data_IF_794954448291
#
_entry.id   IF_794954448291
#
_cell.length_a   1.000
_cell.length_b   1.000
_cell.length_c   1.000
_cell.angle_alpha   90.00
_cell.angle_beta   90.00
_cell.angle_gamma   90.00
#
_symmetry.space_group_name_H-M   'P 1'
#
loop_
_entity.id
_entity.type
_entity.pdbx_description
1 polymer ?
#
# COMPACT_ATOMS: atom_id res chain seq x y z
N UNK A 1 21.96 -14.92 1.83
CA UNK A 1 22.28 -14.09 1.19
C UNK A 1 23.94 -13.88 0.91
N UNK A 2 24.26 -13.97 1.66
CA UNK A 2 25.73 -14.33 1.88
C UNK A 2 26.36 -15.72 2.04
N UNK A 3 25.91 -16.37 1.80
CA UNK A 3 26.22 -18.01 1.58
C UNK A 3 27.50 -18.10 0.37
N UNK A 4 28.19 -18.43 0.97
CA UNK A 4 29.99 -19.05 0.32
C UNK A 4 29.44 -19.50 -1.24
N UNK A 5 28.11 -20.75 -1.49
CA UNK A 5 28.28 -20.88 -2.66
C UNK A 5 27.02 -20.71 -2.85
N UNK A 6 25.95 -20.31 -2.56
CA UNK A 6 24.55 -19.85 -3.13
C UNK A 6 24.56 -18.52 -3.00
N UNK A 7 25.36 -17.88 -2.32
CA UNK A 7 25.00 -16.24 -1.96
C UNK A 7 25.15 -15.52 -3.35
N UNK A 8 24.59 -14.44 -3.17
CA UNK A 8 24.54 -13.71 -4.23
C UNK A 8 25.10 -12.09 -4.07
N UNK A 9 25.53 -12.07 -2.92
CA UNK A 9 26.51 -10.60 -2.28
C UNK A 9 27.26 -11.25 -1.41
N UNK A 10 28.62 -10.34 -1.48
CA UNK A 10 29.56 -10.54 -0.76
C UNK A 10 29.35 -9.97 0.78
N UNK A 11 28.73 -8.74 0.87
CA UNK A 11 28.68 -8.13 1.87
C UNK A 11 26.96 -7.36 2.24
N UNK A 12 26.62 -7.11 2.92
CA UNK A 12 25.51 -6.51 3.42
C UNK A 12 25.18 -4.98 2.97
N UNK A 13 26.74 -4.20 2.39
CA UNK A 13 26.89 -3.22 2.08
C UNK A 13 26.48 -2.99 0.95
N UNK A 14 26.88 -3.89 -0.21
CA UNK A 14 26.39 -3.54 -1.70
C UNK A 14 24.33 -4.20 -1.46
N UNK A 15 23.82 -3.85 -0.92
CA UNK A 15 22.64 -3.41 -0.66
C UNK A 15 22.35 -1.76 -0.67
N UNK A 16 22.29 -1.73 -1.89
CA UNK A 16 21.80 0.46 -2.17
C UNK A 16 20.44 0.50 -1.29
N UNK A 17 19.52 -0.09 -1.36
CA UNK A 17 18.00 -0.22 -1.29
C UNK A 17 17.74 -0.85 -0.92
N UNK A 18 16.21 -0.82 0.22
CA UNK A 18 15.30 -1.83 0.60
C UNK A 18 14.16 -1.31 0.26
N UNK A 19 12.91 -1.78 -0.31
CA UNK A 19 11.46 -1.78 -0.10
C UNK A 19 11.07 -2.32 0.52
N UNK A 20 10.53 -2.05 1.53
CA UNK A 20 9.39 -2.59 2.43
C UNK A 20 8.27 -1.98 2.03
N UNK A 21 6.81 -3.12 2.00
CA UNK A 21 5.66 -3.12 1.72
C UNK A 21 5.26 -2.84 3.56
N UNK A 22 4.40 -2.13 3.43
CA UNK A 22 3.64 -1.43 4.94
C UNK A 22 1.81 -1.62 4.32
N UNK A 23 1.26 -2.17 5.23
CA UNK A 23 -0.40 -2.38 4.76
C UNK A 23 -0.93 -0.75 4.60
N UNK A 24 -0.93 0.07 5.70
CA UNK A 24 -1.95 1.33 6.28
C UNK A 24 -1.07 2.34 6.54
N UNK A 25 -1.05 3.52 5.45
CA UNK A 25 -0.47 4.42 5.21
C UNK A 25 -1.24 5.50 6.13
N UNK A 26 -2.62 5.37 6.22
CA UNK A 26 -3.56 6.23 6.86
C UNK A 26 -3.82 7.08 5.90
N UNK A 27 -4.22 8.13 6.21
CA UNK A 27 -4.26 9.61 5.25
C UNK A 27 -2.95 10.70 4.44
N UNK A 28 -1.86 10.20 5.82
CA UNK A 28 -0.77 11.47 5.63
C UNK A 28 0.24 10.69 4.40
N UNK A 29 0.06 8.74 4.29
CA UNK A 29 1.44 8.85 3.37
C UNK A 29 0.61 8.06 2.23
N UNK A 30 0.28 9.06 0.89
CA UNK A 30 -0.27 8.84 -0.16
C UNK A 30 0.99 8.19 -1.49
N UNK A 31 1.96 8.16 -1.12
CA UNK A 31 3.17 8.22 -1.88
C UNK A 31 4.29 6.95 -1.44
N UNK A 32 5.48 6.72 -1.97
CA UNK A 32 6.70 5.91 -1.41
C UNK A 32 7.32 7.04 -0.84
N UNK A 33 7.37 6.69 0.55
CA UNK A 33 8.00 7.56 1.37
C UNK A 33 9.76 6.89 1.95
N UNK A 34 10.42 7.72 1.89
CA UNK A 34 11.94 7.54 2.48
C UNK A 34 11.66 7.28 4.23
N UNK A 35 12.44 6.58 4.25
CA UNK A 35 12.34 5.79 5.68
C UNK A 35 12.82 6.71 6.69
N UNK A 36 12.73 7.45 7.81
CA UNK A 36 13.00 8.16 8.96
C UNK A 36 12.16 7.66 10.26
N UNK A 37 12.88 8.78 11.09
CA UNK A 37 11.96 8.43 12.75
C UNK A 37 10.51 8.60 12.80
N UNK A 38 10.14 9.95 11.98
CA UNK A 38 8.20 10.09 11.73
C UNK A 38 7.72 9.17 11.06
N UNK A 39 8.48 8.79 10.29
CA UNK A 39 7.54 7.64 9.44
C UNK A 39 7.44 6.46 10.19
N UNK A 40 8.20 6.17 10.83
CA UNK A 40 8.57 4.90 11.90
C UNK A 40 7.19 5.06 13.24
N UNK A 41 7.33 6.09 13.89
CA UNK A 41 6.04 6.65 14.99
C UNK A 41 4.86 6.69 13.79
N UNK A 42 4.75 7.25 12.95
CA UNK A 42 3.53 7.17 12.38
C UNK A 42 2.85 5.69 11.40
N UNK A 43 3.89 4.91 11.14
CA UNK A 43 3.72 3.71 10.55
C UNK A 43 3.01 2.72 12.52
N UNK A 44 3.49 2.88 13.79
CA UNK A 44 3.11 2.88 14.43
C UNK A 44 2.14 2.99 15.28
N UNK A 45 1.74 4.28 15.11
CA UNK A 45 0.36 5.04 15.64
C UNK A 45 -0.66 4.37 15.08
N UNK A 46 -0.48 4.02 13.31
CA UNK A 46 -1.74 3.09 12.35
C UNK A 46 -1.82 2.36 12.70
N UNK A 47 -0.98 1.25 13.48
CA UNK A 47 -1.47 0.01 14.06
C UNK A 47 -2.74 -0.49 14.22
N UNK A 48 -3.46 0.05 15.10
CA UNK A 48 -4.62 0.18 14.96
C UNK A 48 -5.69 0.01 13.62
N UNK A 49 -5.51 0.78 12.69
CA UNK A 49 -6.04 0.18 11.73
C UNK A 49 -5.57 -1.27 11.05
N UNK A 50 -4.32 -1.05 11.13
CA UNK A 50 -4.11 -2.93 10.48
C UNK A 50 -3.45 -3.32 11.74
N UNK A 51 -3.73 -4.31 12.83
CA UNK A 51 -3.35 -4.48 14.16
C UNK A 51 -2.06 -5.77 13.80
N UNK A 52 -2.32 -6.37 12.83
CA UNK A 52 -2.17 -7.78 12.64
C UNK A 52 -0.91 -7.56 11.44
N UNK A 53 -0.52 -6.69 10.64
CA UNK A 53 -0.29 -6.11 9.41
C UNK A 53 1.00 -4.88 9.94
N UNK A 54 0.50 -4.03 10.40
CA UNK A 54 1.90 -2.53 10.49
C UNK A 54 2.53 -3.05 11.79
N UNK A 55 2.19 -3.28 12.88
CA UNK A 55 3.00 -3.88 13.77
C UNK A 55 4.45 -4.90 13.57
N UNK A 56 4.17 -5.73 12.53
CA UNK A 56 5.05 -6.83 11.84
C UNK A 56 5.58 -5.93 10.83
N UNK A 57 4.78 -5.12 9.95
CA UNK A 57 6.02 -4.53 9.15
C UNK A 57 6.81 -3.02 9.61
N UNK A 58 6.64 -2.49 11.10
CA UNK A 58 7.48 -1.82 11.60
C UNK A 58 8.95 -2.49 12.10
N UNK A 59 8.37 -3.63 12.90
CA UNK A 59 9.53 -5.02 12.84
C UNK A 59 10.70 -5.18 11.72
N UNK A 60 9.86 -5.21 11.13
CA UNK A 60 10.89 -5.46 9.05
C UNK A 60 11.63 -3.98 9.43
N UNK A 61 11.28 -3.15 9.36
CA UNK A 61 11.98 -1.71 9.16
C UNK A 61 13.35 -1.96 10.11
N UNK A 62 12.67 -2.23 11.54
CA UNK A 62 13.66 -1.89 12.61
C UNK A 62 14.53 -3.12 12.07
N UNK A 63 14.52 -4.16 11.71
CA UNK A 63 15.41 -5.52 11.40
C UNK A 63 16.38 -4.62 10.27
N UNK A 64 15.84 -4.14 9.28
CA UNK A 64 16.41 -4.01 8.31
C UNK A 64 17.61 -2.88 8.49
N UNK A 65 16.94 -1.80 9.21
CA UNK A 65 17.90 -0.83 10.03
C UNK A 65 19.66 -1.52 10.44
N UNK A 66 19.20 -2.31 11.21
CA UNK A 66 20.54 -3.19 12.12
C UNK A 66 20.96 -3.73 11.05
N UNK A 67 20.91 -4.69 10.41
CA UNK A 67 21.27 -5.58 9.17
C UNK A 67 22.24 -4.83 8.34
N UNK A 68 20.95 -3.85 7.53
CA UNK A 68 21.97 -3.30 6.13
C UNK A 68 21.94 -1.58 6.42
N UNK A 69 23.07 -1.19 7.14
CA UNK A 69 23.47 0.19 8.03
C UNK A 69 23.65 0.95 6.73
N UNK A 70 24.17 0.95 5.83
CA UNK A 70 23.83 1.59 4.54
C UNK A 70 22.91 2.26 3.64
N UNK A 71 22.49 1.11 3.37
CA UNK A 71 21.18 0.97 2.53
C UNK A 71 20.32 2.23 2.77
N UNK A 72 19.79 2.96 2.10
CA UNK A 72 18.27 3.28 2.10
C UNK A 72 17.22 2.55 2.46
N UNK A 73 16.40 2.88 3.30
CA UNK A 73 14.89 2.31 3.43
C UNK A 73 13.98 2.73 2.54
N UNK A 74 12.88 2.28 1.86
CA UNK A 74 11.91 2.84 1.33
C UNK A 74 10.87 2.14 1.87
N UNK A 75 9.55 2.92 2.05
CA UNK A 75 8.29 2.30 2.63
C UNK A 75 6.99 2.55 1.34
N UNK A 76 6.53 1.41 0.77
CA UNK A 76 5.44 1.48 -0.07
C UNK A 76 4.29 1.21 0.60
N UNK A 77 3.15 1.85 0.93
CA UNK A 77 2.16 2.17 1.29
C UNK A 77 1.19 1.21 0.41
N UNK A 78 0.50 0.18 0.96
CA UNK A 78 -0.82 -0.49 -0.16
C UNK A 78 -1.80 0.58 -0.43
N UNK A 79 -2.61 1.44 0.45
CA UNK A 79 -3.25 2.13 0.60
C UNK A 79 -2.36 3.72 -0.65
N UNK A 80 -1.96 4.02 -0.57
CA UNK A 80 -0.85 4.72 -0.87
C UNK A 80 -2.15 5.40 -2.85
N UNK A 81 -1.78 4.55 -3.27
CA UNK A 81 -2.48 4.84 -5.23
C UNK A 81 -4.01 4.82 -4.78
N UNK A 82 -4.67 4.87 -3.86
CA UNK A 82 -6.43 5.34 -3.53
C UNK A 82 -6.03 6.48 -2.83
N UNK A 83 -4.94 6.93 -2.44
CA UNK A 83 -4.66 8.27 -1.49
C UNK A 83 -5.52 9.54 -2.67
N UNK A 84 -6.24 9.17 -3.53
CA UNK A 84 -6.69 10.07 -4.68
C UNK A 84 -8.32 10.17 -4.94
N UNK A 85 -8.66 9.07 -4.00
CA UNK A 85 -10.31 9.47 -3.89
C UNK A 85 -11.21 10.05 -3.42
N UNK A 86 -11.75 10.81 -4.42
CA UNK A 86 -12.79 12.23 -4.00
C UNK A 86 -13.84 11.74 -2.94
N UNK A 87 -13.57 12.60 -2.27
CA UNK A 87 -14.62 12.73 -0.78
C UNK A 87 -15.85 11.57 -0.86
N UNK A 88 -16.64 11.93 -2.33
CA UNK A 88 -17.90 10.91 -2.60
C UNK A 88 -17.75 9.51 -2.54
N UNK A 89 -16.52 9.12 -3.12
CA UNK A 89 -16.36 7.76 -2.30
C UNK A 89 -15.34 7.16 -1.41
N UNK A 90 -14.61 7.77 -1.02
CA UNK A 90 -14.14 7.62 0.25
C UNK A 90 -15.01 7.80 1.32
N UNK A 91 -15.94 8.60 1.58
CA UNK A 91 -16.76 8.42 3.11
C UNK A 91 -18.12 7.53 3.04
N UNK A 92 -18.00 7.39 3.97
CA UNK A 92 -19.11 5.96 4.19
C UNK A 92 -20.55 7.17 4.91
N UNK A 93 -21.54 6.53 4.24
CA UNK A 93 -23.30 7.00 4.78
C UNK A 93 -23.22 7.13 5.97
N UNK A 94 -22.31 7.22 7.09
CA UNK A 94 -22.64 6.97 8.58
C UNK A 94 -22.12 8.52 9.27
N UNK A 95 -22.23 8.51 10.78
CA UNK A 95 -22.20 9.85 11.19
C UNK A 95 -20.82 10.35 10.69
N UNK A 96 -21.02 11.96 10.89
CA UNK A 96 -19.71 13.07 10.68
C UNK A 96 -18.48 12.16 11.43
N UNK A 97 -18.93 12.32 12.54
CA UNK A 97 -17.85 11.59 13.52
C UNK A 97 -16.75 10.86 13.38
N UNK A 98 -17.46 9.44 12.50
CA UNK A 98 -16.35 8.81 12.48
C UNK A 98 -15.73 8.61 11.25
N UNK A 99 -15.99 9.70 10.51
CA UNK A 99 -15.07 10.15 9.26
C UNK A 99 -14.02 11.16 9.87
N UNK A 100 -14.24 11.97 10.47
CA UNK A 100 -13.78 13.39 11.26
C UNK A 100 -12.89 12.65 11.89
N UNK A 101 -12.94 11.66 12.98
CA UNK A 101 -12.11 11.82 14.39
C UNK A 101 -11.45 10.63 14.36
N UNK A 102 -12.64 9.17 14.08
CA UNK A 102 -12.35 8.04 14.34
C UNK A 102 -11.66 7.70 12.56
N UNK A 103 -11.20 8.59 11.60
CA UNK A 103 -10.81 8.31 10.73
C UNK A 103 -11.56 6.71 10.04
N UNK A 104 -12.59 6.78 9.79
CA UNK A 104 -13.28 5.67 9.30
C UNK A 104 -13.44 5.62 7.82
N UNK A 105 -13.33 5.49 7.15
CA UNK A 105 -13.35 5.87 5.39
C UNK A 105 -12.83 4.75 4.42
N UNK A 106 -13.19 4.79 3.32
CA UNK A 106 -12.53 3.88 2.21
C UNK A 106 -11.14 3.74 2.01
N UNK A 107 -10.29 3.07 2.74
CA UNK A 107 -8.63 3.30 2.07
C UNK A 107 -8.47 2.68 0.83
N UNK A 108 -8.71 1.42 1.06
CA UNK A 108 -8.49 0.28 -0.61
C UNK A 108 -7.08 -0.65 -0.30
N UNK A 109 -7.41 -1.28 -1.00
CA UNK A 109 -5.56 -2.02 -0.97
C UNK A 109 -5.57 -2.77 -2.01
N UNK A 110 -4.44 -3.53 -2.58
CA UNK A 110 -4.09 -3.75 -3.62
C UNK A 110 -3.54 -2.48 -4.51
N UNK A 111 -3.05 -1.41 -4.27
CA UNK A 111 -2.70 0.11 -5.31
C UNK A 111 -1.46 0.23 -5.32
N UNK A 112 -0.68 -0.68 -4.92
CA UNK A 112 0.75 -0.88 -5.95
C UNK A 112 0.68 -1.85 -6.74
N UNK A 113 -0.13 -3.20 -7.25
CA UNK A 113 -0.61 -4.05 -8.26
C UNK A 113 -1.60 -3.01 -8.98
N UNK A 114 -2.71 -2.49 -8.34
CA UNK A 114 -3.04 -1.75 -9.38
C UNK A 114 -2.71 -0.63 -10.17
N UNK A 115 -2.03 0.05 -9.77
CA UNK A 115 -0.66 1.61 -9.94
C UNK A 115 -0.04 0.35 -11.23
N UNK A 116 0.55 -0.17 -11.24
CA UNK A 116 1.66 -0.69 -11.72
C UNK A 116 0.54 -1.81 -13.39
N UNK A 117 -0.29 -2.73 -12.86
CA UNK A 117 -0.91 -2.66 -14.39
C UNK A 117 -1.41 -1.34 -15.26
N UNK A 118 -1.85 -1.10 -14.23
CA UNK A 118 -2.49 0.72 -15.04
C UNK A 118 -1.39 1.10 -15.82
N UNK A 119 -0.27 1.55 -15.43
CA UNK A 119 0.68 2.21 -16.00
C UNK A 119 1.45 1.53 -17.46
N UNK A 120 1.20 -0.46 -16.71
CA UNK A 120 1.57 -0.72 -18.15
C UNK A 120 0.68 -1.10 -18.79
N UNK A 121 -0.54 -0.82 -18.80
CA UNK A 121 -1.32 -0.62 -19.81
C UNK A 121 -1.61 1.09 -20.42
N UNK A 122 -1.41 1.78 -20.12
CA UNK A 122 -1.33 3.21 -20.81
C UNK A 122 0.11 2.97 -21.37
N UNK A 123 1.13 2.29 -21.00
CA UNK A 123 2.52 1.91 -22.28
C UNK A 123 2.18 1.40 -23.19
N UNK A 124 1.31 0.28 -23.11
CA UNK A 124 1.07 -0.87 -24.42
C UNK A 124 -0.26 0.18 -25.11
N UNK A 125 -1.13 1.09 -24.98
CA UNK A 125 -2.05 1.81 -25.22
C UNK A 125 -1.39 3.11 -26.11
N UNK A 126 -0.32 3.18 -25.50
CA UNK A 126 0.64 4.63 -25.85
C UNK A 126 0.00 6.34 -25.61
N UNK A 127 -1.52 5.71 -24.44
CA UNK A 127 -1.78 6.86 -23.98
C UNK A 127 -1.79 7.15 -22.57
N UNK A 128 -1.35 8.14 -22.45
CA UNK A 128 -1.61 8.54 -20.65
C UNK A 128 -3.27 9.14 -19.85
N UNK A 129 -4.05 9.27 -20.95
CA UNK A 129 -4.90 9.70 -20.68
C UNK A 129 -6.67 8.85 -20.82
N UNK A 130 -6.46 7.94 -19.97
CA UNK A 130 -7.24 6.58 -20.11
C UNK A 130 -8.12 6.39 -18.89
N UNK A 131 -9.24 5.75 -18.97
CA UNK A 131 -10.32 5.36 -18.48
C UNK A 131 -10.21 4.00 -17.97
N UNK A 132 -9.63 3.70 -16.96
CA UNK A 132 -9.56 2.08 -16.80
C UNK A 132 -9.95 1.55 -15.71
N UNK A 133 -10.31 0.45 -15.77
CA UNK A 133 -10.92 -0.63 -14.38
C UNK A 133 -9.68 -1.72 -14.80
N UNK A 134 -9.17 -1.68 -13.25
CA UNK A 134 -7.78 -3.09 -13.03
C UNK A 134 -8.91 -4.14 -12.32
N UNK A 135 -8.72 -5.06 -12.57
CA UNK A 135 -8.94 -6.53 -11.37
C UNK A 135 -8.09 -7.05 -11.41
N UNK A 136 -8.12 -7.01 -9.71
CA UNK A 136 -6.51 -7.90 -9.15
C UNK A 136 -7.55 -9.21 -8.87
N UNK A 137 -7.13 -10.58 -9.23
CA UNK A 137 -7.85 -11.54 -8.53
C UNK A 137 -6.88 -12.45 -8.17
N UNK A 138 -6.93 -12.58 -7.13
CA UNK A 138 -6.04 -14.01 -6.12
C UNK A 138 -6.80 -14.09 -4.90
N UNK A 139 -5.98 -14.61 -3.55
CA UNK A 139 -6.92 -15.11 -2.77
C UNK A 139 -7.85 -13.99 -2.02
N UNK A 140 -6.87 -12.36 -2.01
CA UNK A 140 -8.09 -11.60 -2.33
C UNK A 140 -8.24 -10.51 -3.17
N UNK A 141 -9.36 -10.42 -3.20
CA UNK A 141 -9.62 -9.49 -4.70
C UNK A 141 -10.22 -8.19 -4.59
N UNK A 142 -9.87 -7.15 -5.36
CA UNK A 142 -10.23 -6.05 -5.42
C UNK A 142 -10.61 -5.44 -6.99
N UNK A 143 -11.67 -4.61 -7.14
CA UNK A 143 -11.54 -4.14 -8.35
C UNK A 143 -11.06 -2.13 -8.43
N UNK A 144 -10.64 -1.36 -8.74
CA UNK A 144 -10.16 -0.16 -9.38
C UNK A 144 -10.57 0.43 -10.51
N UNK A 145 -11.44 1.40 -10.02
CA UNK A 145 -11.50 2.51 -11.19
C UNK A 145 -10.42 3.32 -10.86
N UNK A 146 -9.72 3.88 -12.69
CA UNK A 146 -8.69 4.19 -12.61
C UNK A 146 -9.00 5.64 -13.75
N UNK A 147 -8.72 6.69 -13.48
CA UNK A 147 -8.58 7.95 -14.52
C UNK A 147 -7.50 8.71 -14.77
N UNK A 148 -6.90 8.63 -15.70
CA UNK A 148 -5.74 9.28 -15.79
C UNK A 148 -4.44 9.17 -15.01
N UNK A 149 -3.93 7.89 -14.93
CA UNK A 149 -3.43 6.89 -13.88
C UNK A 149 -3.52 7.28 -12.27
N UNK A 150 -4.62 7.72 -11.59
CA UNK A 150 -5.54 8.11 -10.14
C UNK A 150 -6.66 7.48 -10.15
N UNK A 151 -6.47 6.52 -8.97
CA UNK A 151 -7.30 5.83 -8.37
C UNK A 151 -8.64 6.64 -8.31
N UNK A 152 -9.64 6.49 -8.93
CA UNK A 152 -11.00 7.36 -8.18
C UNK A 152 -12.09 6.59 -7.60
N UNK A 153 -12.30 5.32 -7.85
CA UNK A 153 -13.20 4.56 -6.95
C UNK A 153 -12.39 2.99 -6.65
N UNK A 154 -12.57 1.82 -5.29
CA UNK A 154 -12.24 0.62 -5.38
C UNK A 154 -13.86 -0.06 -4.49
N UNK A 155 -13.51 -1.29 -4.70
CA UNK A 155 -14.61 -2.73 -3.95
C UNK A 155 -13.95 -2.78 -2.84
N UNK A 156 -12.75 -2.12 -2.26
CA UNK A 156 -12.22 -2.64 -1.22
C UNK A 156 -13.03 -1.42 -0.30
N UNK A 157 -12.60 -1.20 1.15
CA UNK A 157 -13.25 -0.64 2.21
C UNK A 157 -12.04 0.14 2.72
N UNK A 158 -13.16 0.25 4.17
CA UNK A 158 -12.02 0.23 5.66
C UNK A 158 -10.53 -0.91 5.85
N UNK A 159 -11.14 -2.06 5.63
CA UNK A 159 -10.44 -2.99 5.60
C UNK A 159 -10.59 -3.95 4.05
N UNK A 160 -9.66 -4.53 3.97
CA UNK A 160 -9.65 -5.63 2.81
C UNK A 160 -10.33 -6.94 2.59
N UNK A 161 -11.90 -6.61 3.50
CA UNK A 161 -12.96 -7.55 3.60
C UNK A 161 -14.27 -6.79 2.36
N UNK A 162 -14.10 -6.15 2.71
CA UNK A 162 -14.83 -5.45 1.51
C UNK A 162 -15.07 -6.02 0.04
N UNK A 163 -15.84 -5.76 -0.72
CA UNK A 163 -15.99 -5.78 -2.02
C UNK A 163 -16.21 -7.05 -2.93
N UNK A 164 -15.17 -7.68 -3.20
CA UNK A 164 -15.45 -9.10 -4.07
C UNK A 164 -15.56 -10.31 -3.05
N UNK A 165 -15.89 -11.36 -3.50
CA UNK A 165 -16.10 -12.54 -3.18
C UNK A 165 -14.12 -12.91 -3.29
N UNK A 166 -13.74 -13.42 -2.06
CA UNK A 166 -12.17 -13.76 -2.01
C UNK A 166 -12.37 -15.56 -1.38
N UNK A 167 -11.27 -15.74 -1.56
CA UNK A 167 -10.79 -17.15 -1.07
C UNK A 167 -11.55 -17.74 0.40
N UNK A 168 -11.36 -16.96 1.40
CA UNK A 168 -11.70 -17.13 2.75
C UNK A 168 -12.50 -16.17 3.09
N UNK A 169 -12.96 -15.47 2.65
CA UNK A 169 -13.42 -13.47 2.81
C UNK A 169 -14.69 -13.57 2.32
N UNK A 170 -15.97 -13.47 3.02
CA UNK A 170 -17.33 -13.29 2.28
C UNK A 170 -17.20 -11.63 1.63
N UNK A 171 -18.31 -11.41 0.49
CA UNK A 171 -18.38 -10.54 -0.07
C UNK A 171 -19.18 -9.38 0.83
#
# INVERSE_FOLDING_TARGET
>A
LLDAEMGVIDSTEEIDAIGLRVVHGGKDYVDTTLINEEVKQKIKSLSPLAPLHNPANLEGILMAEEIFKSSKQIVVFDTAFHGTLPIKAKKYAVPNILFEEKRVQAYGFHGTSHKYVSEKANEYLSNQNTKLISIHLGNGCSITAIENGKSIDHSMGFAPSNGLVMGTRKA
#
